data_IF_056968163812
#
_entry.id   IF_056968163812
#
_cell.length_a   1.000
_cell.length_b   1.000
_cell.length_c   1.000
_cell.angle_alpha   90.00
_cell.angle_beta   90.00
_cell.angle_gamma   90.00
#
_symmetry.space_group_name_H-M   'P 1'
#
loop_
_entity.id
_entity.type
_entity.pdbx_description
1 polymer ?
#
# COMPACT_ATOMS: atom_id res chain seq x y z
N UNK A 1 16.63 -14.83 -15.86
CA UNK A 1 15.42 -14.53 -14.87
C UNK A 1 15.96 -14.75 -12.96
N UNK A 2 16.13 -13.89 -11.95
CA UNK A 2 15.91 -14.59 -10.47
C UNK A 2 14.57 -13.99 -10.20
N UNK A 3 14.23 -14.97 -10.02
CA UNK A 3 12.55 -15.01 -9.21
C UNK A 3 12.61 -14.14 -7.87
N UNK A 4 12.45 -12.93 -7.75
CA UNK A 4 11.80 -12.68 -6.15
C UNK A 4 10.73 -11.52 -6.15
N UNK A 5 10.25 -11.49 -4.80
CA UNK A 5 8.76 -11.65 -3.87
C UNK A 5 8.96 -9.58 -4.61
N UNK A 6 10.14 -8.63 -4.70
CA UNK A 6 9.98 -7.23 -5.17
C UNK A 6 9.74 -7.55 -6.50
N UNK A 7 10.29 -8.70 -7.17
CA UNK A 7 10.62 -8.22 -8.79
C UNK A 7 9.18 -8.40 -9.29
N UNK A 8 8.11 -9.69 -8.47
CA UNK A 8 6.67 -10.24 -8.98
C UNK A 8 5.86 -8.92 -8.50
N UNK A 9 5.97 -7.95 -7.41
CA UNK A 9 5.22 -6.75 -7.00
C UNK A 9 5.49 -5.61 -7.82
N UNK A 10 6.54 -5.21 -8.17
CA UNK A 10 7.07 -4.10 -8.99
C UNK A 10 6.88 -4.71 -10.12
N UNK A 11 6.95 -5.64 -11.02
CA UNK A 11 7.12 -5.57 -12.33
C UNK A 11 5.38 -6.30 -12.81
N UNK A 12 4.95 -7.16 -12.21
CA UNK A 12 3.77 -7.88 -12.39
C UNK A 12 2.82 -7.20 -11.99
N UNK A 13 2.81 -6.30 -10.93
CA UNK A 13 1.50 -5.83 -9.90
C UNK A 13 1.32 -4.29 -10.61
N UNK A 14 2.84 -3.63 -10.28
CA UNK A 14 2.89 -1.94 -10.73
C UNK A 14 3.15 -1.99 -11.92
N UNK A 15 3.89 -2.31 -12.39
CA UNK A 15 4.12 -2.21 -14.21
C UNK A 15 2.99 -2.92 -15.06
N UNK A 16 3.45 -3.85 -14.22
CA UNK A 16 2.26 -5.19 -15.60
C UNK A 16 0.80 -4.59 -15.38
N UNK A 17 0.49 -4.06 -14.41
CA UNK A 17 -1.07 -3.79 -13.47
C UNK A 17 -2.14 -4.98 -13.50
N UNK A 18 -1.15 -6.56 -13.54
CA UNK A 18 -2.19 -7.88 -13.29
C UNK A 18 -1.40 -8.38 -12.14
N UNK A 19 -2.41 -8.96 -11.88
CA UNK A 19 -2.00 -10.22 -10.62
C UNK A 19 -2.41 -11.77 -10.72
N UNK A 20 -1.68 -12.73 -10.06
CA UNK A 20 -1.86 -13.90 -10.16
C UNK A 20 -2.84 -14.09 -9.37
N UNK A 21 -4.17 -14.92 -9.87
CA UNK A 21 -5.30 -15.27 -9.47
C UNK A 21 -5.62 -16.87 -9.10
N UNK A 22 -5.73 -18.01 -8.47
CA UNK A 22 -5.74 -19.48 -8.27
C UNK A 22 -4.64 -20.05 -8.03
N UNK A 23 -3.84 -19.55 -7.48
CA UNK A 23 -2.48 -20.11 -6.60
C UNK A 23 -3.19 -21.30 -5.79
N UNK A 24 -2.53 -22.60 -6.14
CA UNK A 24 -3.31 -23.28 -5.15
C UNK A 24 -2.32 -23.54 -3.90
N UNK A 25 -2.80 -22.34 -3.00
CA UNK A 25 -1.92 -22.83 -1.62
C UNK A 25 -2.64 -23.73 -0.47
N UNK A 26 -3.75 -24.47 -0.77
CA UNK A 26 -4.16 -25.40 -0.15
C UNK A 26 -3.08 -26.54 -0.32
N UNK A 27 -2.37 -26.64 -1.47
CA UNK A 27 -1.92 -27.67 -1.69
C UNK A 27 -0.30 -27.57 -0.94
N UNK A 28 -0.30 -26.43 0.06
CA UNK A 28 1.28 -26.19 0.43
C UNK A 28 2.37 -25.97 -0.32
N UNK A 29 1.83 -25.43 -1.67
CA UNK A 29 2.60 -24.71 -2.56
C UNK A 29 3.27 -23.60 -2.85
N UNK A 30 4.47 -23.23 -2.23
CA UNK A 30 5.03 -21.88 -2.42
C UNK A 30 5.07 -21.15 -3.29
N UNK A 31 4.83 -19.83 -3.71
CA UNK A 31 5.11 -19.44 -4.53
C UNK A 31 6.13 -18.52 -4.20
N UNK A 32 7.50 -19.26 -5.26
CA UNK A 32 8.78 -18.73 -5.71
C UNK A 32 9.33 -19.43 -7.15
N UNK A 33 10.72 -19.17 -6.65
CA UNK A 33 11.34 -19.85 -8.01
C UNK A 33 10.44 -21.28 -8.36
N UNK A 34 10.14 -21.91 -9.88
CA UNK A 34 9.42 -22.79 -10.21
C UNK A 34 10.49 -24.08 -9.79
N UNK A 35 11.85 -23.50 -9.73
CA UNK A 35 12.73 -25.31 -10.21
C UNK A 35 13.23 -24.90 -8.67
N UNK A 36 12.77 -24.42 -7.62
CA UNK A 36 12.96 -24.62 -5.74
C UNK A 36 11.75 -25.25 -5.25
N UNK A 37 10.94 -25.54 -6.07
CA UNK A 37 9.26 -25.72 -5.83
C UNK A 37 9.43 -27.33 -5.04
N UNK A 38 9.00 -27.45 -3.80
CA UNK A 38 8.83 -28.68 -3.34
C UNK A 38 8.18 -30.05 -4.29
N UNK A 39 8.23 -31.37 -4.15
CA UNK A 39 7.40 -31.77 -4.79
C UNK A 39 7.40 -32.61 -6.32
N UNK A 40 8.39 -31.69 -6.93
CA UNK A 40 9.41 -31.73 -7.76
C UNK A 40 8.06 -31.89 -9.29
N UNK A 41 8.17 -32.87 -10.07
CA UNK A 41 7.56 -32.82 -11.54
C UNK A 41 6.00 -32.66 -11.06
N UNK A 42 5.50 -33.80 -9.63
CA UNK A 42 3.79 -33.98 -9.94
C UNK A 42 3.59 -32.27 -9.35
N UNK A 43 4.12 -31.46 -8.86
CA UNK A 43 3.84 -30.40 -8.51
C UNK A 43 3.66 -29.26 -9.25
N UNK A 44 4.48 -29.61 -10.50
CA UNK A 44 4.63 -28.41 -11.47
C UNK A 44 3.99 -29.05 -12.63
N UNK A 45 3.14 -30.01 -12.42
CA UNK A 45 2.53 -30.67 -13.46
C UNK A 45 1.16 -30.38 -12.84
N UNK A 46 0.31 -30.41 -11.58
CA UNK A 46 -0.55 -29.38 -10.77
C UNK A 46 -0.66 -27.96 -11.30
N UNK A 47 0.39 -27.22 -11.27
CA UNK A 47 0.48 -25.86 -11.47
C UNK A 47 -0.26 -25.91 -13.08
N UNK A 48 0.41 -26.73 -14.13
CA UNK A 48 0.28 -26.62 -15.12
C UNK A 48 -1.44 -26.92 -15.51
N UNK A 49 -1.47 -27.86 -15.21
CA UNK A 49 -2.85 -28.59 -15.38
C UNK A 49 -4.04 -26.87 -14.45
N UNK A 50 -3.79 -26.63 -13.57
CA UNK A 50 -4.50 -25.61 -13.11
C UNK A 50 -4.51 -24.39 -14.39
N UNK A 51 -3.25 -23.89 -14.79
CA UNK A 51 -3.28 -23.13 -15.95
C UNK A 51 -3.82 -23.20 -16.99
N UNK A 52 -4.00 -24.79 -17.36
CA UNK A 52 -4.80 -25.30 -18.70
C UNK A 52 -6.33 -25.10 -18.35
N UNK A 53 -6.49 -25.28 -17.49
CA UNK A 53 -8.15 -25.34 -16.55
C UNK A 53 -8.49 -23.88 -16.37
N UNK A 54 -7.54 -23.01 -16.54
CA UNK A 54 -8.20 -21.55 -16.85
C UNK A 54 -8.35 -21.47 -14.55
N UNK A 55 -7.77 -22.21 -13.53
CA UNK A 55 -7.95 -21.78 -12.44
C UNK A 55 -6.61 -20.94 -12.01
N UNK A 56 -5.82 -20.74 -12.58
CA UNK A 56 -4.77 -20.27 -12.81
C UNK A 56 -4.62 -18.78 -13.61
N UNK A 57 -4.74 -18.03 -12.95
CA UNK A 57 -4.81 -16.61 -14.38
C UNK A 57 -4.23 -15.44 -13.70
N UNK A 58 -3.55 -14.78 -14.70
CA UNK A 58 -3.59 -13.15 -15.23
C UNK A 58 -5.34 -12.29 -15.22
N UNK A 59 -5.38 -11.68 -13.93
CA UNK A 59 -6.58 -11.10 -13.57
C UNK A 59 -5.62 -9.07 -13.47
N UNK A 60 -6.72 -8.25 -13.95
CA UNK A 60 -5.93 -7.05 -13.64
C UNK A 60 -6.40 -6.82 -12.46
N UNK A 61 -4.98 -5.96 -11.45
CA UNK A 61 -5.01 -5.50 -10.46
C UNK A 61 -5.90 -4.24 -10.38
N UNK A 62 -6.50 -4.04 -8.97
CA UNK A 62 -6.84 -3.29 -8.50
C UNK A 62 -5.96 -2.12 -8.07
N UNK A 63 -6.72 -0.51 -8.25
CA UNK A 63 -5.25 0.45 -7.88
C UNK A 63 -5.00 0.28 -6.50
N UNK A 64 -5.88 -0.34 -5.62
CA UNK A 64 -6.10 -0.55 -3.96
C UNK A 64 -4.32 -1.63 -4.13
N UNK A 65 -4.35 -2.53 -4.93
CA UNK A 65 -3.47 -3.54 -5.01
C UNK A 65 -2.63 -3.27 -5.47
N UNK A 66 -2.56 -2.46 -6.09
CA UNK A 66 -1.45 -1.60 -6.77
C UNK A 66 -0.72 -0.97 -5.97
N UNK A 67 -0.97 0.04 -5.00
CA UNK A 67 -0.41 0.83 -3.81
C UNK A 67 -0.16 -0.16 -2.69
N UNK A 68 -0.42 -1.30 -2.28
CA UNK A 68 -0.50 -1.79 -1.64
C UNK A 68 1.00 -2.89 -1.74
N UNK A 69 0.85 -3.31 -3.38
CA UNK A 69 2.44 -3.44 -3.90
C UNK A 69 3.75 -3.05 -3.59
N UNK A 70 3.63 -1.71 -4.06
CA UNK A 70 4.65 -0.12 -3.67
C UNK A 70 4.28 -0.25 -2.01
N UNK A 71 3.29 -0.63 -1.07
CA UNK A 71 3.64 -0.62 0.20
C UNK A 71 4.80 -1.31 1.20
N UNK A 72 3.69 -2.82 0.36
CA UNK A 72 3.97 -3.88 1.33
C UNK A 72 4.15 -4.77 0.29
N UNK A 73 5.69 -5.46 -0.60
CA UNK A 73 5.71 -6.24 -1.77
C UNK A 73 5.14 -7.61 -1.61
N UNK A 74 5.36 -8.36 -0.24
CA UNK A 74 5.17 -9.72 0.36
C UNK A 74 3.45 -9.84 0.44
N UNK A 75 2.68 -8.92 0.75
CA UNK A 75 1.39 -8.77 0.90
C UNK A 75 0.81 -9.06 -0.45
N UNK A 76 0.97 -8.64 -1.58
CA UNK A 76 0.19 -8.91 -3.13
C UNK A 76 0.79 -10.50 -3.78
N UNK A 77 1.68 -11.05 -2.91
CA UNK A 77 1.70 -12.48 -3.59
C UNK A 77 0.31 -13.51 -3.77
N UNK A 78 0.93 -14.11 -4.36
CA UNK A 78 -0.57 -15.40 -4.81
C UNK A 78 0.17 -16.58 -4.13
N UNK A 79 -1.17 -16.53 -3.37
CA UNK A 79 -0.80 -17.40 -1.76
C UNK A 79 -1.90 -17.00 -1.77
N UNK A 80 -2.32 -17.49 -0.11
CA UNK A 80 -3.31 -17.38 1.17
C UNK A 80 -3.26 -15.63 1.15
N UNK A 81 -4.68 -15.57 1.61
CA UNK A 81 -4.53 -14.03 1.22
C UNK A 81 -4.21 -13.06 2.06
N UNK A 82 -3.64 -11.95 1.68
CA UNK A 82 -2.45 -10.78 3.09
C UNK A 82 -3.78 -10.70 3.46
N UNK A 83 -3.81 -10.92 4.77
CA UNK A 83 -4.74 -10.22 5.48
C UNK A 83 -4.55 -8.45 5.74
N UNK A 84 -5.24 -7.45 4.67
CA UNK A 84 -4.84 -6.34 4.48
C UNK A 84 -4.57 -5.96 5.71
N UNK A 85 -3.27 -4.94 5.27
CA UNK A 85 -3.33 -4.55 7.07
C UNK A 85 -4.33 -3.27 7.29
N UNK A 86 -4.65 -2.99 8.45
CA UNK A 86 -5.77 -1.50 8.21
C UNK A 86 -5.02 -0.38 7.33
N UNK A 87 -6.05 0.43 6.69
CA UNK A 87 -5.48 1.44 6.21
C UNK A 87 -5.08 2.56 6.96
N UNK A 88 -3.94 3.35 6.72
CA UNK A 88 -3.19 4.01 7.42
C UNK A 88 -4.19 4.79 7.91
N UNK A 89 -5.29 5.57 7.60
CA UNK A 89 -6.47 5.93 8.42
C UNK A 89 -6.91 5.52 9.47
N UNK A 90 -6.79 4.28 9.97
CA UNK A 90 -7.38 3.64 10.84
C UNK A 90 -6.32 3.00 12.14
N UNK A 91 -5.33 3.78 12.05
CA UNK A 91 -4.24 3.93 12.26
C UNK A 91 -4.40 5.06 13.95
N UNK A 92 -3.39 5.13 14.44
CA UNK A 92 -3.41 5.95 15.63
C UNK A 92 -3.32 7.41 14.55
N UNK A 93 -3.51 8.53 14.42
CA UNK A 93 -3.73 9.13 14.08
C UNK A 93 -1.88 10.00 13.56
N UNK A 94 -1.28 9.53 12.56
CA UNK A 94 0.38 9.76 12.15
C UNK A 94 1.05 10.55 13.14
N UNK A 95 1.78 10.24 14.04
CA UNK A 95 2.45 10.96 15.28
C UNK A 95 1.56 12.32 14.50
N UNK A 96 1.76 13.35 15.93
CA UNK A 96 1.36 14.64 15.72
C UNK A 96 2.80 15.31 15.85
N UNK A 97 3.17 15.75 14.57
CA UNK A 97 4.71 16.48 14.38
C UNK A 97 4.52 17.74 14.99
N UNK A 98 3.34 18.40 14.41
CA UNK A 98 3.05 19.65 14.56
C UNK A 98 3.13 20.10 16.02
N UNK A 99 3.91 21.41 16.45
CA UNK A 99 4.49 21.78 17.45
C UNK A 99 5.85 21.26 18.03
N UNK A 100 6.43 20.09 17.54
CA UNK A 100 7.44 19.18 17.91
C UNK A 100 8.32 20.35 17.37
N UNK A 101 9.68 20.49 18.05
CA UNK A 101 11.10 20.51 17.18
C UNK A 101 11.71 19.56 16.57
N UNK A 102 12.36 19.68 15.34
CA UNK A 102 13.01 18.65 14.82
C UNK A 102 14.30 18.99 14.98
N UNK A 103 14.66 17.60 16.08
CA UNK A 103 16.29 17.52 15.99
C UNK A 103 17.19 17.33 15.15
N UNK A 104 17.86 17.99 14.63
CA UNK A 104 18.70 17.63 13.37
C UNK A 104 20.08 17.01 13.48
N UNK A 105 20.51 16.32 12.79
CA UNK A 105 21.90 16.20 12.90
C UNK A 105 23.38 16.51 13.43
N UNK A 106 23.04 18.34 12.85
CA UNK A 106 23.84 19.18 13.24
C UNK A 106 23.60 19.55 14.19
N UNK A 107 22.24 19.64 15.02
CA UNK A 107 22.54 20.32 16.29
C UNK A 107 22.52 19.48 17.29
N UNK A 108 22.49 18.21 17.20
CA UNK A 108 23.09 17.13 18.43
C UNK A 108 24.86 17.21 18.49
N UNK A 109 25.79 17.64 17.45
CA UNK A 109 27.16 17.44 18.35
C UNK A 109 27.36 18.73 18.88
N UNK A 110 26.71 19.90 18.75
CA UNK A 110 27.12 21.19 18.67
C UNK A 110 26.26 21.85 19.67
N UNK A 111 25.30 21.57 20.74
CA UNK A 111 24.21 21.78 21.48
C UNK A 111 23.55 23.23 20.78
N UNK A 112 23.35 22.93 19.64
CA UNK A 112 22.39 24.86 19.09
C UNK A 112 21.47 24.41 19.46
N UNK A 113 20.69 25.82 19.97
CA UNK A 113 19.16 25.82 20.17
C UNK A 113 18.19 25.09 19.23
N UNK A 114 17.23 24.46 19.34
CA UNK A 114 16.35 23.98 18.10
C UNK A 114 16.03 25.18 17.61
N UNK A 115 15.30 25.11 16.12
CA UNK A 115 14.42 25.83 15.54
C UNK A 115 13.56 26.72 16.22
N UNK A 116 13.01 27.48 16.41
CA UNK A 116 11.85 28.51 16.92
C UNK A 116 10.64 27.32 16.52
N UNK A 117 9.62 27.16 17.60
CA UNK A 117 8.38 26.66 17.68
C UNK A 117 7.87 27.30 16.38
N UNK A 118 6.77 26.82 15.08
CA UNK A 118 6.37 27.46 14.39
C UNK A 118 5.32 27.81 14.93
N UNK A 119 4.72 28.86 15.18
CA UNK A 119 3.79 29.63 15.89
C UNK A 119 2.36 30.01 14.86
N UNK A 120 2.67 29.75 13.51
CA UNK A 120 1.65 30.02 12.44
C UNK A 120 0.40 29.92 12.78
N UNK A 121 -1.02 30.30 12.48
CA UNK A 121 -1.76 29.99 12.20
C UNK A 121 -1.91 28.18 12.20
N UNK A 122 -2.70 27.55 12.52
CA UNK A 122 -3.29 25.97 12.68
C UNK A 122 -4.28 25.48 11.95
N UNK A 123 -5.04 25.57 10.30
CA UNK A 123 -6.14 25.34 10.07
C UNK A 123 -6.52 23.69 10.95
N UNK A 124 -7.82 23.76 11.20
CA UNK A 124 -8.20 22.87 11.72
C UNK A 124 -7.56 21.49 10.85
N UNK A 125 -7.82 20.05 11.58
CA UNK A 125 -7.37 18.80 10.49
C UNK A 125 -8.14 18.60 9.67
N UNK A 126 -9.53 18.80 10.18
CA UNK A 126 -10.61 18.25 9.27
C UNK A 126 -12.01 19.40 9.52
N UNK A 127 -11.80 19.94 8.68
CA UNK A 127 -13.17 21.02 8.15
C UNK A 127 -14.18 20.18 7.79
N UNK A 128 -14.80 19.51 9.13
CA UNK A 128 -16.30 18.75 9.07
C UNK A 128 -17.15 19.91 7.77
N UNK A 129 -17.88 19.49 6.71
CA UNK A 129 -18.57 20.35 5.76
C UNK A 129 -20.29 20.83 6.88
N UNK A 130 -20.55 20.63 7.77
CA UNK A 130 -21.18 20.99 8.78
C UNK A 130 -20.98 22.46 9.14
N UNK A 131 -19.52 22.68 9.22
CA UNK A 131 -19.20 24.18 9.73
C UNK A 131 -19.08 24.76 8.50
N UNK A 132 -19.88 25.08 7.49
CA UNK A 132 -20.19 26.43 6.27
C UNK A 132 -21.33 26.57 6.72
N UNK A 133 -20.91 27.86 7.85
CA UNK A 133 -22.06 28.55 8.68
C UNK A 133 -23.13 29.54 7.14
N UNK A 134 -24.32 29.46 7.92
CA UNK A 134 -25.29 30.21 6.96
C UNK A 134 -24.35 31.57 6.62
N UNK A 135 -23.89 31.54 5.52
CA UNK A 135 -23.33 32.95 5.09
C UNK A 135 -24.62 33.52 4.53
N UNK A 136 -25.16 34.69 4.38
CA UNK A 136 -26.21 35.27 4.83
C UNK A 136 -26.59 35.72 2.94
N UNK A 137 -27.76 35.40 2.24
CA UNK A 137 -28.05 35.48 1.26
C UNK A 137 -27.51 36.83 0.64
N UNK A 138 -26.67 37.35 -0.27
CA UNK A 138 -26.44 38.00 -1.38
C UNK A 138 -28.20 38.17 -1.97
N UNK A 139 -28.89 39.50 -1.62
CA UNK A 139 -29.97 39.75 -2.26
C UNK A 139 -28.93 40.74 -3.16
N UNK A 140 -28.71 40.41 -4.39
CA UNK A 140 -28.47 41.02 -5.76
C UNK A 140 -29.93 42.47 -6.12
N UNK A 141 -30.18 43.36 -5.87
CA UNK A 141 -31.43 44.39 -6.60
C UNK A 141 -30.62 44.46 -7.91
N UNK A 142 -31.94 44.03 -8.68
CA UNK A 142 -31.70 44.21 -10.00
C UNK A 142 -32.40 45.77 -10.31
N UNK A 143 -31.92 47.20 -10.64
CA UNK A 143 -32.29 48.33 -10.85
C UNK A 143 -32.86 47.39 -12.82
#
# INVERSE_FOLDING_TARGET
MRWTRKGYAFGVVCRGRHKLVGWPWYANIPFTNLSSIPGGQPTIRCLLLAWKLGILRFEPATEDEIDLARRNPDAVLPGAPPLQPAPFCWGSLGTNQMRKAKKNGVSLPLKKPLRGKRVGPISPKLVLDSDMGEDEEVCSDND
#
